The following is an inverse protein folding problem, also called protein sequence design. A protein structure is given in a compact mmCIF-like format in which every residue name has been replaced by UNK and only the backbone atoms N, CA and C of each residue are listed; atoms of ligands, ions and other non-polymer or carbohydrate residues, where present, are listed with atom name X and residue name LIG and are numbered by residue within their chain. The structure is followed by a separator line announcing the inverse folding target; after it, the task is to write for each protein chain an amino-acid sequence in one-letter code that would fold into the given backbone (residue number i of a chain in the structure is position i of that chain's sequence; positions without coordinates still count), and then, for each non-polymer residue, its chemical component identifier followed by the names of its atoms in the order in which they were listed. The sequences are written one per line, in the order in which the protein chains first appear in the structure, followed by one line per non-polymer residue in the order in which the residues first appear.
data_IF_441297243141
#
_entry.id   IF_441297243141
#
_cell.length_a   1.000
_cell.length_b   1.000
_cell.length_c   1.000
_cell.angle_alpha   90.00
_cell.angle_beta   90.00
_cell.angle_gamma   90.00
#
_symmetry.space_group_name_H-M   'P 1'
#
loop_
_entity.id
_entity.type
_entity.pdbx_description
1 polymer ?
#
# COMPACT_ATOMS: atom_id res chain seq x y z
N UNK A 1 0.70 -9.39 -6.05
CA UNK A 1 -0.41 -10.01 -5.72
C UNK A 1 -1.57 -10.56 -6.51
N UNK A 2 -1.97 -11.56 -6.79
CA UNK A 2 -2.80 -12.86 -7.65
C UNK A 2 -4.12 -11.75 -8.18
N UNK A 3 -4.52 -10.74 -7.10
CA UNK A 3 -6.22 -10.67 -7.28
C UNK A 3 -5.98 -9.42 -7.93
N UNK A 4 -4.67 -8.44 -7.80
CA UNK A 4 -4.20 -7.01 -8.53
C UNK A 4 -3.84 -7.49 -9.88
N UNK A 5 -3.14 -8.42 -10.21
CA UNK A 5 -3.07 -9.07 -11.09
C UNK A 5 -4.20 -9.46 -12.25
N UNK A 6 -5.03 -10.47 -11.55
CA UNK A 6 -6.41 -10.37 -12.11
C UNK A 6 -7.27 -9.16 -12.42
N UNK A 7 -7.44 -7.91 -11.65
CA UNK A 7 -7.74 -7.04 -12.08
C UNK A 7 -6.52 -6.24 -13.25
N UNK A 8 -5.82 -6.20 -13.27
CA UNK A 8 -4.62 -5.53 -14.80
C UNK A 8 -5.11 -6.23 -15.87
N UNK A 9 -5.46 -7.46 -15.56
CA UNK A 9 -6.01 -8.70 -16.90
C UNK A 9 -6.93 -8.28 -17.32
N UNK A 10 -8.27 -7.53 -17.05
CA UNK A 10 -9.30 -7.32 -16.91
C UNK A 10 -10.22 -8.29 -16.88
N UNK A 11 -9.45 -9.34 -15.94
CA UNK A 11 -10.67 -10.67 -15.19
C UNK A 11 -11.42 -10.05 -13.74
N UNK A 12 -12.77 -10.23 -13.44
CA UNK A 12 -13.39 -9.71 -12.47
C UNK A 12 -13.11 -10.72 -11.06
N UNK A 13 -12.92 -9.92 -10.16
CA UNK A 13 -12.38 -10.56 -8.71
C UNK A 13 -13.88 -10.79 -8.04
N UNK A 14 -13.67 -12.11 -6.69
CA UNK A 14 -14.46 -12.14 -6.07
C UNK A 14 -13.50 -11.80 -4.77
N UNK A 15 -14.07 -10.96 -4.00
CA UNK A 15 -13.05 -10.86 -2.74
C UNK A 15 -13.82 -10.82 -1.61
N UNK A 16 -13.08 -11.30 -0.45
CA UNK A 16 -13.38 -11.26 0.85
C UNK A 16 -13.98 -10.29 1.83
N UNK A 17 -15.12 -10.26 2.47
CA UNK A 17 -15.10 -9.18 2.99
C UNK A 17 -14.01 -8.53 3.92
N UNK A 18 -13.65 -7.37 4.49
CA UNK A 18 -12.70 -7.25 5.38
C UNK A 18 -11.58 -7.19 4.80
N UNK A 19 -11.23 -7.72 3.82
CA UNK A 19 -10.15 -7.89 3.10
C UNK A 19 -9.07 -7.03 2.41
N UNK A 20 -7.71 -6.50 2.45
CA UNK A 20 -7.55 -5.29 1.21
C UNK A 20 -7.55 -5.59 -0.09
N UNK A 21 -8.36 -6.69 -0.26
CA UNK A 21 -8.39 -6.52 -2.33
C UNK A 21 -10.04 -6.05 -1.84
N UNK A 22 -10.98 -6.29 -1.04
CA UNK A 22 -11.82 -6.10 -0.86
C UNK A 22 -12.35 -4.67 -0.50
N UNK A 23 -11.07 -3.97 0.26
CA UNK A 23 -11.38 -2.51 0.55
C UNK A 23 -10.88 -1.68 -0.65
N UNK A 24 -10.19 -2.43 -1.79
CA UNK A 24 -9.94 -1.51 -2.67
C UNK A 24 -10.70 -1.69 -4.13
N UNK A 25 -11.70 -3.04 -4.15
CA UNK A 25 -12.75 -2.82 -4.84
C UNK A 25 -14.28 -2.53 -4.75
N UNK A 26 -13.97 -1.33 -5.72
CA UNK A 26 -15.58 -0.69 -5.75
C UNK A 26 -16.65 -1.56 -5.84
N UNK A 27 -17.66 -1.00 -5.67
CA UNK A 27 -18.71 -2.22 -6.04
C UNK A 27 -19.12 -2.72 -7.25
N UNK A 28 -18.78 -2.23 -8.69
CA UNK A 28 -18.56 -2.19 -9.83
C UNK A 28 -17.52 -3.26 -10.46
N UNK A 29 -16.13 -2.98 -9.74
CA UNK A 29 -14.96 -4.17 -9.78
C UNK A 29 -14.74 -5.02 -10.22
N UNK A 30 -15.66 -6.15 -8.80
CA UNK A 30 -16.05 -7.03 -8.69
C UNK A 30 -17.28 -7.62 -7.79
N UNK A 31 -17.30 -8.82 -7.26
CA UNK A 31 -18.10 -9.25 -6.27
C UNK A 31 -17.50 -8.99 -4.78
N UNK A 32 -17.97 -8.87 -3.42
CA UNK A 32 -17.68 -8.87 -2.26
C UNK A 32 -18.91 -10.18 -2.03
N UNK A 33 -18.12 -11.11 -1.15
CA UNK A 33 -18.53 -12.23 -0.32
C UNK A 33 -18.42 -12.09 1.47
N UNK A 34 -19.44 -12.49 2.15
CA UNK A 34 -19.17 -12.43 3.57
C UNK A 34 -18.06 -13.81 3.80
N UNK A 35 -17.49 -13.68 4.55
CA UNK A 35 -16.43 -15.25 5.14
C UNK A 35 -17.42 -15.87 5.86
N UNK A 36 -18.62 -16.05 5.84
CA UNK A 36 -19.32 -16.84 6.82
C UNK A 36 -20.34 -17.51 5.99
N UNK A 37 -20.26 -16.69 4.93
CA UNK A 37 -21.50 -17.33 3.76
C UNK A 37 -21.08 -18.07 2.38
N UNK A 38 -20.59 -19.03 2.47
CA UNK A 38 -19.89 -19.79 1.54
C UNK A 38 -21.19 -19.60 0.38
N UNK A 39 -22.47 -20.27 0.41
CA UNK A 39 -23.00 -19.92 -0.27
C UNK A 39 -23.01 -18.59 -1.35
N UNK A 40 -22.33 -17.32 -0.66
CA UNK A 40 -22.37 -16.20 -1.64
C UNK A 40 -21.50 -16.27 -2.75
N UNK A 41 -20.36 -17.45 -2.76
CA UNK A 41 -19.73 -17.46 -3.47
C UNK A 41 -20.27 -17.96 -4.86
N UNK A 42 -21.00 -19.34 -4.36
CA UNK A 42 -22.23 -19.74 -5.80
C UNK A 42 -22.67 -18.76 -6.44
N UNK A 43 -23.75 -17.83 -5.53
CA UNK A 43 -24.46 -16.67 -6.07
C UNK A 43 -23.35 -15.81 -7.02
N UNK A 44 -22.17 -15.36 -6.82
CA UNK A 44 -21.58 -14.34 -7.68
C UNK A 44 -21.03 -15.29 -8.42
N UNK A 45 -20.51 -16.68 -8.42
CA UNK A 45 -20.27 -17.09 -9.90
C UNK A 45 -21.33 -17.54 -10.79
N UNK A 46 -22.51 -17.76 -10.06
CA UNK A 46 -23.65 -17.67 -10.88
C UNK A 46 -23.90 -16.18 -11.76
N UNK A 47 -23.74 -15.15 -11.04
CA UNK A 47 -23.97 -13.83 -11.49
C UNK A 47 -22.54 -13.61 -12.62
N UNK A 48 -21.43 -14.23 -12.37
CA UNK A 48 -20.30 -13.98 -13.24
C UNK A 48 -20.81 -14.85 -14.81
N UNK A 49 -21.25 -15.68 -14.79
CA UNK A 49 -22.03 -16.98 -15.89
C UNK A 49 -22.54 -15.69 -17.03
N UNK A 50 -22.60 -14.22 -16.77
CA UNK A 50 -22.98 -13.12 -17.67
C UNK A 50 -21.81 -12.86 -18.32
N UNK A 51 -21.33 -12.89 -19.33
CA UNK A 51 -20.22 -12.20 -20.07
C UNK A 51 -20.03 -10.84 -20.33
N UNK A 52 -21.38 -10.07 -20.59
CA UNK A 52 -21.09 -8.42 -20.24
C UNK A 52 -20.84 -7.96 -18.91
N UNK A 53 -21.38 -9.10 -17.73
CA UNK A 53 -20.66 -8.42 -16.73
C UNK A 53 -19.85 -8.72 -16.05
N UNK A 54 -19.32 -9.09 -16.78
CA UNK A 54 -17.82 -10.22 -16.26
C UNK A 54 -16.73 -9.02 -17.41
N UNK A 55 -17.21 -8.83 -18.70
CA UNK A 55 -16.22 -7.74 -19.31
C UNK A 55 -16.70 -6.63 -18.81
N UNK A 56 -17.90 -5.68 -18.19
CA UNK A 56 -17.94 -4.30 -17.47
C UNK A 56 -16.72 -5.06 -16.10
N UNK A 57 -17.02 -5.36 -15.40
CA UNK A 57 -16.41 -5.96 -13.85
C UNK A 57 -14.33 -5.86 -13.95
N UNK A 58 -14.41 -6.76 -15.26
CA UNK A 58 -12.99 -6.66 -15.27
C UNK A 58 -12.59 -5.45 -15.71
N UNK A 59 -13.13 -4.24 -16.87
CA UNK A 59 -12.81 -3.36 -17.33
C UNK A 59 -12.53 -2.22 -16.25
N UNK A 60 -13.25 -2.13 -15.42
CA UNK A 60 -13.41 -1.66 -14.06
C UNK A 60 -12.38 -1.49 -13.37
N UNK A 61 -12.12 -2.97 -12.63
CA UNK A 61 -10.96 -3.40 -12.29
C UNK A 61 -9.52 -3.02 -12.84
N UNK A 62 -9.36 -3.33 -14.01
CA UNK A 62 -8.47 -2.57 -14.73
C UNK A 62 -8.32 -1.23 -14.33
N UNK A 63 -9.39 -0.36 -14.45
CA UNK A 63 -8.89 1.38 -14.16
C UNK A 63 -9.17 1.51 -12.88
N UNK A 64 -8.94 0.52 -11.97
CA UNK A 64 -8.72 0.94 -10.73
C UNK A 64 -7.18 0.99 -10.10
N UNK A 65 -6.76 -0.75 -10.52
CA UNK A 65 -5.26 -0.50 -10.85
C UNK A 65 -4.38 0.07 -11.43
N UNK A 66 -5.31 0.88 -12.45
CA UNK A 66 -3.91 1.46 -13.79
C UNK A 66 -3.75 2.53 -13.17
N UNK A 67 -4.32 3.28 -12.09
CA UNK A 67 -4.07 4.19 -11.24
C UNK A 67 -3.22 3.93 -9.89
N UNK A 68 -2.89 2.82 -10.05
CA UNK A 68 -1.77 2.67 -8.87
C UNK A 68 -0.26 3.13 -9.07
N UNK A 69 0.34 3.70 -8.81
CA UNK A 69 1.88 4.64 -8.89
C UNK A 69 2.55 3.28 -9.48
N UNK A 70 3.12 3.64 -11.02
CA UNK A 70 4.34 2.68 -11.69
C UNK A 70 5.52 2.53 -10.55
N UNK A 71 6.69 1.44 -10.39
CA UNK A 71 7.32 1.37 -9.89
C UNK A 71 8.67 2.12 -9.70
N UNK A 72 8.61 3.11 -10.68
CA UNK A 72 9.21 4.14 -10.67
C UNK A 72 9.13 5.39 -10.26
N UNK A 73 7.36 5.57 -10.17
CA UNK A 73 7.51 6.75 -8.82
C UNK A 73 7.50 6.24 -7.29
N UNK A 74 6.93 4.79 -6.99
CA UNK A 74 7.02 4.07 -5.71
C UNK A 74 8.19 4.46 -5.55
N UNK A 75 9.61 3.69 -6.35
CA UNK A 75 10.84 3.91 -6.12
C UNK A 75 11.20 5.31 -5.40
N UNK A 76 11.03 5.99 -6.24
CA UNK A 76 11.41 7.18 -5.91
C UNK A 76 10.72 7.81 -4.46
N UNK A 77 9.53 8.10 -4.52
CA UNK A 77 8.85 8.20 -3.09
C UNK A 77 9.45 7.62 -1.92
N UNK A 78 10.03 6.12 -2.28
CA UNK A 78 10.38 5.43 -1.15
C UNK A 78 12.35 5.92 -0.92
N UNK A 79 12.68 6.45 -2.12
CA UNK A 79 14.11 7.25 -1.72
C UNK A 79 14.09 7.86 -1.09
N UNK A 80 13.25 8.68 -1.49
CA UNK A 80 13.09 10.51 -0.80
C UNK A 80 12.49 10.47 0.86
N UNK A 81 11.78 9.58 0.86
CA UNK A 81 11.57 9.16 2.86
C UNK A 81 12.58 8.62 3.57
N UNK A 82 14.05 7.58 2.39
CA UNK A 82 14.98 7.08 3.22
C UNK A 82 15.33 8.29 3.66
N UNK A 83 16.29 9.24 2.43
CA UNK A 83 16.79 10.21 2.14
C UNK A 83 16.63 11.35 3.55
N UNK A 84 15.41 11.45 3.73
CA UNK A 84 14.87 12.56 4.45
C UNK A 84 14.86 12.25 5.62
N UNK A 85 14.99 10.65 6.77
CA UNK A 85 15.32 10.16 7.91
C UNK A 85 16.55 9.94 7.95
N UNK A 86 17.59 9.50 6.76
CA UNK A 86 18.92 9.80 6.78
C UNK A 86 19.43 11.39 7.55
N UNK A 87 18.68 12.37 7.03
CA UNK A 87 19.09 13.84 6.87
C UNK A 87 18.74 13.77 8.78
N UNK A 88 17.69 13.42 9.23
CA UNK A 88 17.60 14.13 10.27
C UNK A 88 18.18 13.24 11.07
N UNK A 89 18.58 12.09 11.19
CA UNK A 89 19.31 10.88 11.76
C UNK A 89 20.69 11.67 11.80
N UNK A 90 21.19 12.27 10.87
CA UNK A 90 23.08 12.57 11.08
C UNK A 90 22.94 14.26 11.79
N UNK A 91 21.85 15.22 11.10
CA UNK A 91 21.50 16.18 12.05
C UNK A 91 21.43 16.03 13.45
N UNK A 92 20.44 15.06 14.18
CA UNK A 92 20.23 15.00 15.36
C UNK A 92 21.73 14.55 16.35
N UNK A 93 22.24 13.37 15.13
CA UNK A 93 23.75 12.67 15.65
C UNK A 93 24.91 14.27 16.01
N UNK A 94 24.72 15.09 14.97
CA UNK A 94 25.77 15.96 14.97
C UNK A 94 25.66 16.74 16.21
N UNK A 95 24.41 17.28 16.52
CA UNK A 95 23.88 17.66 17.99
C UNK A 95 24.24 16.97 18.92
N UNK A 96 23.51 15.75 19.24
CA UNK A 96 24.28 15.02 20.24
C UNK A 96 25.74 15.00 20.78
N UNK A 97 26.36 15.01 19.20
CA UNK A 97 27.77 14.94 19.63
C UNK A 97 28.57 16.36 20.10
N UNK A 98 28.30 17.50 19.15
CA UNK A 98 28.36 18.94 19.76
C UNK A 98 27.96 18.61 21.64
N UNK A 99 26.89 18.65 21.93
CA UNK A 99 26.57 18.91 23.16
C UNK A 99 27.71 18.40 23.83
N UNK A 100 27.87 16.82 23.58
CA UNK A 100 29.01 15.97 24.71
C UNK A 100 30.49 16.69 24.70
N UNK A 101 30.89 16.97 23.93
CA UNK A 101 31.99 17.83 23.32
C UNK A 101 32.10 19.26 24.65
N UNK A 102 31.40 19.91 24.52
CA UNK A 102 30.87 21.41 24.96
C UNK A 102 30.77 20.95 26.33
N UNK A 103 30.10 19.73 27.02
CA UNK A 103 29.75 19.44 28.39
C UNK A 103 31.20 18.91 29.00
N UNK A 104 32.12 18.22 28.06
CA UNK A 104 33.66 17.62 28.35
C UNK A 104 34.48 18.94 28.66
N UNK A 105 34.10 20.04 27.73
CA UNK A 105 35.66 20.87 27.67
C UNK A 105 34.92 22.05 28.98
N UNK A 106 33.69 22.45 29.43
CA UNK A 106 33.26 23.22 30.51
C UNK A 106 33.17 22.34 31.65
N UNK A 107 33.57 21.08 31.79
CA UNK A 107 34.20 20.20 32.67
C UNK A 107 35.01 19.88 33.19
N UNK A 108 36.39 20.33 32.33
CA UNK A 108 37.96 20.85 32.35
C UNK A 108 38.02 21.83 33.31
N UNK A 109 37.42 22.59 33.09
CA UNK A 109 37.41 24.33 33.58
C UNK A 109 36.98 24.78 35.24
N UNK A 110 36.93 24.12 35.65
CA UNK A 110 35.91 23.25 36.95
C UNK A 110 37.21 23.01 38.29
N UNK A 111 37.94 22.51 37.81
CA UNK A 111 39.39 21.72 38.19
C UNK A 111 40.88 22.49 38.31
N UNK A 112 40.88 23.51 38.68
CA UNK A 112 41.98 24.32 38.83
C UNK A 112 41.81 25.25 40.59
#
# INVERSE_FOLDING_TARGET
MTAFEAMQAAIPVIAVEGSPVADRLEESAGIIVSPQAPEEVAVALERLSDPGLRERMGQRGRAIVADYADVAETTDSFTDVLLEVARQGHIRGLCQRASRAFHKIFRFQETD
#
